data_IF_833908224164
#
_entry.id   IF_833908224164
#
_cell.length_a   1.000
_cell.length_b   1.000
_cell.length_c   1.000
_cell.angle_alpha   90.00
_cell.angle_beta   90.00
_cell.angle_gamma   90.00
#
_symmetry.space_group_name_H-M   'P 1'
#
loop_
_entity.id
_entity.type
_entity.pdbx_description
1 polymer ?
#
# COMPACT_ATOMS: atom_id res chain seq x y z
N UNK A 1 -3.20 -12.50 -19.05
CA UNK A 1 -3.71 -11.37 -18.56
C UNK A 1 -4.42 -11.72 -17.04
N UNK A 2 -3.42 -11.92 -16.19
CA UNK A 2 -4.03 -12.43 -14.81
C UNK A 2 -4.16 -11.26 -13.67
N UNK A 3 -5.53 -10.57 -13.57
CA UNK A 3 -6.20 -10.05 -12.65
C UNK A 3 -5.53 -10.59 -10.84
N UNK A 4 -4.95 -9.82 -10.51
CA UNK A 4 -4.10 -9.93 -8.99
C UNK A 4 -5.69 -9.64 -8.11
N UNK A 5 -6.48 -10.59 -7.85
CA UNK A 5 -7.56 -10.83 -6.82
C UNK A 5 -6.99 -10.28 -5.37
N UNK A 6 -6.75 -9.44 -5.17
CA UNK A 6 -7.45 -8.76 -3.66
C UNK A 6 -8.46 -9.25 -2.89
N UNK A 7 -8.70 -10.47 -2.06
CA UNK A 7 -9.81 -10.53 -1.77
C UNK A 7 -10.24 -9.84 -0.79
N UNK A 8 -11.23 -8.23 -0.84
CA UNK A 8 -11.70 -7.71 0.07
C UNK A 8 -12.63 -7.94 0.85
N UNK A 9 -11.96 -8.99 1.48
CA UNK A 9 -12.93 -9.54 2.93
C UNK A 9 -12.81 -8.30 4.05
N UNK A 10 -13.94 -8.26 4.39
CA UNK A 10 -13.94 -6.98 5.68
C UNK A 10 -14.26 -8.20 7.06
N UNK A 11 -12.80 -8.19 7.31
CA UNK A 11 -12.80 -8.96 8.66
C UNK A 11 -12.88 -8.14 9.94
N UNK A 12 -13.82 -7.69 10.57
CA UNK A 12 -14.56 -6.75 11.37
C UNK A 12 -13.28 -5.47 12.91
N UNK A 13 -11.92 -6.61 12.48
CA UNK A 13 -10.45 -5.83 13.17
C UNK A 13 -9.85 -5.03 11.92
N UNK A 14 -9.90 -4.84 10.10
CA UNK A 14 -9.47 -4.27 8.99
C UNK A 14 -10.20 -4.67 8.23
N UNK A 15 -10.39 -3.22 7.36
CA UNK A 15 -11.53 -2.89 6.63
C UNK A 15 -10.53 -3.30 4.71
N UNK A 16 -9.45 -4.19 4.97
CA UNK A 16 -8.33 -4.71 3.63
C UNK A 16 -7.35 -5.29 4.33
N UNK A 17 -7.58 -6.58 3.66
CA UNK A 17 -6.71 -7.70 4.62
C UNK A 17 -6.39 -8.26 2.94
N UNK A 18 -5.62 -8.25 2.44
CA UNK A 18 -4.82 -8.73 1.22
C UNK A 18 -3.28 -9.98 1.42
N UNK A 19 -3.19 -10.82 0.76
CA UNK A 19 -2.48 -11.50 -0.22
C UNK A 19 -1.78 -11.15 -1.26
N UNK A 20 -0.71 -10.77 -2.08
CA UNK A 20 -0.59 -9.91 -2.96
C UNK A 20 0.85 -10.98 -3.68
N UNK A 21 1.36 -11.52 -4.49
CA UNK A 21 2.38 -12.29 -5.11
C UNK A 21 3.09 -10.91 -6.02
N UNK A 22 4.17 -10.54 -5.61
CA UNK A 22 4.64 -9.26 -6.03
C UNK A 22 5.76 -10.41 -6.75
N UNK A 23 5.40 -10.55 -8.27
CA UNK A 23 5.65 -10.80 -9.74
C UNK A 23 7.26 -10.75 -9.57
N UNK A 24 7.75 -11.77 -10.23
CA UNK A 24 9.55 -11.94 -10.30
C UNK A 24 9.72 -10.54 -11.56
N UNK A 25 9.69 -9.38 -11.08
CA UNK A 25 10.45 -8.87 -11.85
C UNK A 25 11.73 -8.33 -12.05
N UNK A 26 12.45 -8.95 -13.12
CA UNK A 26 13.57 -8.86 -14.08
C UNK A 26 14.27 -7.58 -14.40
N UNK A 27 15.03 -7.47 -13.46
CA UNK A 27 15.93 -6.12 -12.69
C UNK A 27 16.98 -6.02 -14.15
N UNK A 28 17.16 -4.60 -14.27
CA UNK A 28 17.80 -4.00 -15.55
C UNK A 28 19.17 -4.53 -15.44
N UNK A 29 20.05 -5.10 -14.55
CA UNK A 29 20.78 -5.78 -14.52
C UNK A 29 20.92 -7.64 -15.01
N UNK A 30 19.55 -8.12 -15.71
CA UNK A 30 19.53 -9.43 -15.71
C UNK A 30 19.41 -10.37 -14.46
N UNK A 31 19.26 -10.02 -13.05
CA UNK A 31 18.50 -10.60 -11.83
C UNK A 31 17.24 -10.51 -12.15
N UNK A 32 16.79 -11.88 -12.04
CA UNK A 32 15.47 -12.04 -11.68
C UNK A 32 15.19 -12.07 -10.19
N UNK A 33 14.69 -10.92 -9.71
CA UNK A 33 13.93 -10.72 -8.65
C UNK A 33 13.24 -12.00 -7.90
N UNK A 34 13.61 -12.96 -6.88
CA UNK A 34 12.32 -13.89 -6.79
C UNK A 34 10.95 -13.19 -6.14
N UNK A 35 9.79 -14.66 -6.76
CA UNK A 35 8.42 -13.99 -6.47
C UNK A 35 8.70 -14.00 -4.86
N UNK A 36 7.46 -12.39 -4.43
CA UNK A 36 7.91 -12.24 -3.31
C UNK A 36 6.50 -12.27 -2.64
N UNK A 37 6.37 -13.01 -1.56
CA UNK A 37 4.99 -13.32 -1.32
C UNK A 37 4.40 -11.51 0.08
N UNK A 38 3.97 -10.99 -0.47
CA UNK A 38 3.13 -9.81 -0.45
C UNK A 38 1.93 -9.91 1.11
N UNK A 39 1.62 -9.91 2.54
CA UNK A 39 0.73 -9.86 3.23
C UNK A 39 0.66 -8.08 3.64
N UNK A 40 -1.00 -7.73 3.00
CA UNK A 40 -1.09 -6.53 2.95
C UNK A 40 -2.43 -6.61 4.50
N UNK A 41 -2.16 -5.90 4.98
CA UNK A 41 -3.25 -5.59 6.10
C UNK A 41 -3.21 -3.71 6.18
N UNK A 42 -4.61 -3.53 6.21
CA UNK A 42 -5.24 -2.10 6.28
C UNK A 42 -6.16 -1.79 7.27
N UNK A 43 -6.31 -0.79 7.54
CA UNK A 43 -7.55 -0.10 8.44
C UNK A 43 -7.94 1.51 8.01
N UNK A 44 -9.32 1.47 7.70
CA UNK A 44 -9.59 2.95 7.80
C UNK A 44 -9.84 3.01 9.28
N UNK A 45 -8.99 4.27 9.99
CA UNK A 45 -9.22 4.49 11.09
C UNK A 45 -10.27 5.80 11.41
N UNK A 46 -10.58 6.44 10.43
CA UNK A 46 -11.78 7.74 9.98
C UNK A 46 -12.13 7.91 8.48
N UNK A 47 -13.00 8.41 8.40
CA UNK A 47 -13.62 8.87 7.10
C UNK A 47 -12.37 9.39 6.08
N UNK A 48 -11.27 9.94 6.97
CA UNK A 48 -9.99 10.47 6.36
C UNK A 48 -8.29 10.34 6.53
N UNK A 49 -8.43 9.38 7.55
CA UNK A 49 -7.12 8.62 7.79
C UNK A 49 -7.12 6.98 7.61
N UNK A 50 -6.64 6.76 6.74
CA UNK A 50 -5.88 4.61 5.97
C UNK A 50 -4.49 4.76 6.92
N UNK A 51 -4.85 3.89 7.38
CA UNK A 51 -3.59 3.46 7.83
C UNK A 51 -3.27 1.48 7.57
N UNK A 52 -1.87 0.85 6.41
CA UNK A 52 -1.72 0.37 5.99
C UNK A 52 -0.59 -0.18 6.21
N UNK A 53 -0.28 -2.07 6.73
CA UNK A 53 0.78 -2.15 6.64
C UNK A 53 1.04 -3.40 5.94
N UNK A 54 1.82 -3.22 5.06
CA UNK A 54 2.80 -4.59 4.56
C UNK A 54 3.62 -4.90 4.88
N UNK A 55 4.01 -6.70 4.91
CA UNK A 55 4.68 -7.72 5.65
C UNK A 55 4.75 -8.76 4.46
N UNK A 56 6.39 -8.91 3.91
CA UNK A 56 6.98 -9.33 3.09
C UNK A 56 7.14 -11.21 3.54
N UNK A 57 6.43 -12.07 3.76
CA UNK A 57 6.18 -13.41 4.53
C UNK A 57 7.67 -13.84 4.09
N UNK A 58 8.25 -14.03 2.56
CA UNK A 58 9.06 -14.64 1.81
C UNK A 58 10.42 -13.33 1.92
N UNK A 59 10.18 -12.66 1.92
CA UNK A 59 11.66 -11.24 1.70
C UNK A 59 11.66 -10.80 3.12
N UNK A 60 11.07 -10.73 4.27
CA UNK A 60 11.45 -9.82 5.58
C UNK A 60 10.82 -8.21 5.07
N UNK A 61 10.28 -8.00 4.17
CA UNK A 61 9.85 -6.73 3.75
C UNK A 61 8.76 -5.91 4.54
N UNK A 62 9.35 -4.89 4.80
CA UNK A 62 8.13 -4.10 6.13
C UNK A 62 7.52 -3.09 5.18
N UNK A 63 6.94 -2.67 5.34
CA UNK A 63 5.94 -1.29 4.81
C UNK A 63 4.64 -0.59 5.29
N UNK A 64 4.84 0.44 6.04
CA UNK A 64 3.63 1.35 6.65
C UNK A 64 3.34 2.55 5.21
N UNK A 65 2.16 2.19 5.26
CA UNK A 65 1.19 3.14 4.53
C UNK A 65 0.41 4.14 5.35
N UNK A 66 0.56 5.20 5.24
CA UNK A 66 -0.38 6.17 5.99
C UNK A 66 -0.91 7.25 4.72
N UNK A 67 -2.43 7.51 4.70
CA UNK A 67 -2.92 8.07 3.77
C UNK A 67 -3.80 8.95 4.84
N UNK A 68 -3.33 10.44 4.54
CA UNK A 68 -4.71 11.65 5.12
C UNK A 68 -5.08 12.71 4.95
N UNK A 69 -6.35 12.43 4.53
CA UNK A 69 -6.82 13.48 3.93
C UNK A 69 -7.43 14.98 4.76
N UNK A 70 -6.35 15.69 4.89
CA UNK A 70 -6.52 17.14 5.95
C UNK A 70 -7.49 18.10 5.29
N UNK A 71 -8.02 17.73 4.83
CA UNK A 71 -9.06 18.51 3.85
C UNK A 71 -9.86 18.02 2.16
N UNK A 72 -11.06 18.40 2.09
CA UNK A 72 -11.05 18.07 0.72
C UNK A 72 -10.69 18.59 -0.31
N UNK A 73 -9.72 19.67 -0.40
CA UNK A 73 -8.59 19.85 -1.44
C UNK A 73 -7.10 19.52 -0.92
N UNK A 74 -7.04 19.34 0.26
CA UNK A 74 -5.78 18.92 0.52
C UNK A 74 -5.70 17.04 1.39
N UNK A 75 -4.88 16.60 0.71
CA UNK A 75 -4.21 14.90 0.60
C UNK A 75 -2.71 14.69 1.09
N UNK A 76 -2.33 14.23 1.93
CA UNK A 76 -0.90 13.68 2.11
C UNK A 76 -1.40 11.87 2.05
N UNK A 77 -0.25 11.38 1.58
CA UNK A 77 0.37 9.86 1.19
C UNK A 77 1.60 9.87 1.59
N UNK A 78 2.12 9.39 2.98
CA UNK A 78 3.57 8.82 3.62
C UNK A 78 3.62 6.91 3.53
N UNK A 79 4.75 6.72 2.97
CA UNK A 79 4.70 5.24 3.07
C UNK A 79 6.49 5.38 3.41
N UNK A 80 6.25 4.65 4.56
CA UNK A 80 8.08 3.89 5.71
C UNK A 80 7.90 3.00 5.29
N UNK A 81 9.16 2.27 4.21
CA UNK A 81 9.81 0.63 4.93
C UNK A 81 10.90 0.67 4.51
N UNK A 82 11.22 -0.50 2.89
CA UNK A 82 13.14 0.14 2.84
C UNK A 82 13.08 0.94 1.93
N UNK A 83 12.08 1.44 1.48
CA UNK A 83 12.53 3.12 0.90
C UNK A 83 11.33 3.81 1.58
N UNK A 84 11.67 4.91 1.95
CA UNK A 84 10.42 6.10 2.22
C UNK A 84 10.20 6.77 1.25
N UNK A 85 8.39 7.05 1.32
CA UNK A 85 7.81 8.34 0.35
C UNK A 85 7.21 9.06 0.86
N UNK A 86 6.58 9.91 0.46
CA UNK A 86 5.76 11.38 0.95
C UNK A 86 5.75 12.00 -0.43
N UNK A 87 4.21 11.70 -0.47
CA UNK A 87 2.93 12.31 -1.63
C UNK A 87 2.26 13.31 -1.01
N UNK A 88 2.25 14.75 -0.98
CA UNK A 88 1.56 15.61 -0.88
C UNK A 88 0.88 16.06 -2.26
N UNK A 89 -0.76 16.31 -2.17
CA UNK A 89 -1.60 16.65 -3.17
C UNK A 89 -2.79 17.68 -2.91
N UNK A 90 -2.44 18.88 -3.68
CA UNK A 90 -3.38 19.62 -3.62
C UNK A 90 -4.18 20.54 -4.29
N UNK A 91 -5.78 20.13 -4.50
CA UNK A 91 -6.44 20.01 -5.42
C UNK A 91 -7.30 21.75 -4.94
N UNK A 92 -6.64 22.89 -6.03
CA UNK A 92 -7.40 23.69 -6.04
C UNK A 92 -8.61 23.58 -7.06
N UNK A 93 -9.94 23.99 -6.33
CA UNK A 93 -11.22 23.52 -7.68
C UNK A 93 -11.31 25.58 -7.69
N UNK A 94 -11.37 26.34 -8.95
CA UNK A 94 -11.67 27.32 -9.38
C UNK A 94 -13.46 27.38 -9.81
N UNK A 95 -14.27 28.00 -8.44
CA UNK A 95 -15.72 28.10 -8.94
C UNK A 95 -15.92 29.72 -9.46
#
# INVERSE_FOLDING_TARGET
MMLAGSLNEQIGLFDDLGVASRKERTLANGTVSPAEQVVTVGRQLTRELYLGYEYGVTSAHQAVKLAYQLSKSWSLVLRAGTVGSAETRYTLRFD
#
